data_IF_159541911209
#
_entry.id   IF_159541911209
#
_cell.length_a   1.000
_cell.length_b   1.000
_cell.length_c   1.000
_cell.angle_alpha   90.00
_cell.angle_beta   90.00
_cell.angle_gamma   90.00
#
_symmetry.space_group_name_H-M   'P 1'
#
loop_
_entity.id
_entity.type
_entity.pdbx_description
1 polymer ?
#
# COMPACT_ATOMS: atom_id res chain seq x y z
N UNK A 1 -19.04 15.71 -5.70
CA UNK A 1 -17.72 14.61 -5.66
C UNK A 1 -17.85 14.03 -4.19
N UNK A 2 -18.47 12.47 -4.50
CA UNK A 2 -18.76 12.12 -2.91
C UNK A 2 -17.81 11.65 -2.12
N UNK A 3 -18.04 11.83 -1.02
CA UNK A 3 -16.59 11.52 0.68
C UNK A 3 -15.93 10.31 -0.01
N UNK A 4 -16.35 9.14 -1.01
CA UNK A 4 -16.03 7.83 -1.12
C UNK A 4 -15.41 7.41 -2.79
N UNK A 5 -15.32 9.34 -3.68
CA UNK A 5 -14.34 8.50 -4.55
C UNK A 5 -12.95 8.58 -4.57
N UNK A 6 -12.19 7.34 -5.52
CA UNK A 6 -10.78 7.15 -5.32
C UNK A 6 -10.39 8.19 -6.14
N UNK A 7 -10.95 8.57 -7.13
CA UNK A 7 -10.32 9.41 -8.18
C UNK A 7 -10.60 10.89 -7.55
N UNK A 8 -9.36 11.68 -7.48
CA UNK A 8 -9.35 13.03 -6.82
C UNK A 8 -8.56 13.88 -7.64
N UNK A 9 -9.44 15.28 -7.42
CA UNK A 9 -8.56 16.42 -8.54
C UNK A 9 -7.12 16.46 -7.72
N UNK A 10 -6.65 16.83 -8.87
CA UNK A 10 -4.84 17.75 -8.41
C UNK A 10 -4.66 17.64 -7.11
N UNK A 11 -5.43 18.58 -6.58
CA UNK A 11 -5.28 19.43 -5.09
C UNK A 11 -5.55 18.21 -4.18
N UNK A 12 -6.79 17.79 -4.13
CA UNK A 12 -7.23 16.88 -3.42
C UNK A 12 -5.91 15.54 -3.09
N UNK A 13 -5.43 15.33 -4.28
CA UNK A 13 -4.43 14.33 -4.41
C UNK A 13 -3.40 14.47 -3.47
N UNK A 14 -3.05 15.61 -4.00
CA UNK A 14 -1.14 16.20 -3.24
C UNK A 14 -1.53 16.50 -2.08
N UNK A 15 -2.97 16.78 -1.35
CA UNK A 15 -3.30 17.18 0.02
C UNK A 15 -3.18 16.16 1.04
N UNK A 16 -3.48 14.83 0.16
CA UNK A 16 -3.31 13.42 0.96
C UNK A 16 -1.76 13.15 1.41
N UNK A 17 -1.02 13.52 0.71
CA UNK A 17 0.57 13.39 0.40
C UNK A 17 1.27 14.51 1.76
N UNK A 18 0.37 15.42 1.50
CA UNK A 18 0.83 16.75 2.43
C UNK A 18 0.62 16.75 3.86
N UNK A 19 -1.05 15.89 3.91
CA UNK A 19 -0.74 15.92 5.30
C UNK A 19 -0.44 14.44 6.11
N UNK A 20 -0.16 13.27 5.19
CA UNK A 20 0.15 12.07 5.75
C UNK A 20 1.50 12.49 6.43
N UNK A 21 2.54 13.63 5.26
CA UNK A 21 4.25 13.82 5.06
C UNK A 21 4.19 14.97 6.40
N UNK A 22 3.54 15.54 6.55
CA UNK A 22 3.09 16.67 7.80
C UNK A 22 3.03 15.63 9.15
N UNK A 23 2.16 14.47 9.42
CA UNK A 23 2.24 14.06 10.39
C UNK A 23 3.32 13.27 10.42
N UNK A 24 3.95 12.73 10.05
CA UNK A 24 5.51 11.91 9.47
C UNK A 24 6.32 12.81 9.88
N UNK A 25 6.49 14.25 9.42
CA UNK A 25 7.13 15.03 10.35
C UNK A 25 7.49 15.55 11.69
N UNK A 26 5.83 15.79 12.26
CA UNK A 26 4.97 15.75 13.70
C UNK A 26 5.94 14.52 14.35
N UNK A 27 5.36 13.52 13.92
CA UNK A 27 5.68 12.03 14.47
C UNK A 27 7.67 11.91 14.62
N UNK A 28 8.37 12.53 14.09
CA UNK A 28 9.35 12.01 13.98
C UNK A 28 10.04 13.46 15.07
N UNK A 29 9.54 14.90 14.98
CA UNK A 29 10.07 15.54 16.06
C UNK A 29 9.84 14.92 17.56
N UNK A 30 8.10 14.38 17.34
CA UNK A 30 7.39 14.16 18.73
C UNK A 30 8.79 12.99 19.55
N UNK A 31 9.25 11.63 17.99
CA UNK A 31 10.18 10.93 18.85
C UNK A 31 10.94 11.17 19.68
N UNK A 32 11.94 12.42 18.73
CA UNK A 32 13.33 12.34 19.27
C UNK A 32 12.98 13.71 20.84
N UNK A 33 12.08 14.02 20.70
CA UNK A 33 11.17 14.57 22.00
C UNK A 33 11.81 13.80 22.85
N UNK A 34 10.70 12.56 22.78
CA UNK A 34 9.96 11.95 23.50
C UNK A 34 10.71 10.70 23.57
N UNK A 35 11.52 10.35 23.44
CA UNK A 35 12.58 9.46 23.26
C UNK A 35 13.70 9.18 24.65
N UNK A 36 13.92 8.74 25.69
CA UNK A 36 14.80 8.69 26.61
C UNK A 36 15.79 7.99 25.88
N UNK A 37 17.03 8.70 26.52
CA UNK A 37 18.38 8.08 25.75
C UNK A 37 18.42 6.91 25.98
N UNK A 38 18.62 5.76 26.86
CA UNK A 38 18.63 4.80 27.26
C UNK A 38 17.74 3.90 26.20
N UNK A 39 16.55 4.38 25.78
CA UNK A 39 15.68 3.56 24.99
C UNK A 39 15.30 3.64 23.52
N UNK A 40 16.93 4.80 22.67
CA UNK A 40 16.95 5.17 21.63
C UNK A 40 17.47 4.03 20.87
N UNK A 41 18.08 3.23 20.94
CA UNK A 41 18.17 2.08 19.96
C UNK A 41 17.25 1.15 19.88
N UNK A 42 16.39 0.70 20.78
CA UNK A 42 15.55 0.17 20.79
C UNK A 42 13.66 0.84 20.14
N UNK A 43 13.95 1.79 20.31
CA UNK A 43 12.89 2.70 19.49
C UNK A 43 13.34 3.11 18.17
N UNK A 44 14.60 3.42 17.81
CA UNK A 44 14.71 3.46 16.28
C UNK A 44 14.72 1.93 15.49
N UNK A 45 14.95 1.13 16.23
CA UNK A 45 14.71 -0.42 15.65
C UNK A 45 13.19 -0.75 15.86
N UNK A 46 12.19 -0.11 15.85
CA UNK A 46 10.97 -0.10 15.17
C UNK A 46 10.19 0.74 14.16
N UNK A 47 10.94 1.60 13.59
CA UNK A 47 11.09 2.50 12.90
C UNK A 47 10.85 1.31 11.12
N UNK A 48 12.06 0.32 11.30
CA UNK A 48 12.59 -0.57 10.15
C UNK A 48 11.57 -1.73 10.30
N UNK A 49 10.97 -1.64 11.40
CA UNK A 49 10.03 -2.58 11.68
C UNK A 49 8.69 -2.43 11.29
N UNK A 50 7.97 -1.21 11.97
CA UNK A 50 6.98 -0.66 11.24
C UNK A 50 7.33 -0.13 9.22
N UNK A 51 8.32 -0.27 9.19
CA UNK A 51 8.33 -0.28 7.55
C UNK A 51 8.06 -1.28 6.87
N UNK A 52 8.23 -2.66 7.67
CA UNK A 52 8.49 -3.90 7.06
C UNK A 52 6.85 -4.39 7.38
N UNK A 53 6.52 -4.20 8.47
CA UNK A 53 5.06 -4.16 8.67
C UNK A 53 4.29 -3.73 7.88
N UNK A 54 4.38 -2.59 7.23
CA UNK A 54 3.49 -1.91 6.51
C UNK A 54 3.67 -2.64 4.87
N UNK A 55 4.94 -3.35 4.30
CA UNK A 55 5.09 -3.98 3.50
C UNK A 55 3.37 -5.07 3.20
N UNK A 56 3.60 -5.97 4.28
CA UNK A 56 2.61 -7.04 4.54
C UNK A 56 1.28 -6.09 4.49
N UNK A 57 1.40 -5.50 5.28
CA UNK A 57 -0.32 -5.14 5.05
C UNK A 57 -0.82 -4.23 3.59
N UNK A 58 0.36 -3.55 2.97
CA UNK A 58 -0.27 -3.23 1.89
C UNK A 58 -0.35 -4.69 0.35
N UNK A 59 0.32 -5.73 0.85
CA UNK A 59 -0.04 -6.78 0.12
C UNK A 59 -1.29 -7.14 0.70
N UNK A 60 -1.78 -7.76 1.82
CA UNK A 60 -2.80 -8.14 2.50
C UNK A 60 -3.94 -7.00 1.94
N UNK A 61 -3.78 -5.88 1.98
CA UNK A 61 -4.81 -4.92 1.93
C UNK A 61 -5.38 -4.96 -0.17
N UNK A 62 -4.10 -4.85 -0.87
CA UNK A 62 -4.18 -5.17 -1.81
C UNK A 62 -5.06 -6.53 -2.77
N UNK A 63 -4.36 -7.75 -2.47
CA UNK A 63 -4.84 -8.77 -2.54
C UNK A 63 -6.60 -8.87 -1.92
N UNK A 64 -6.83 -8.90 -0.44
CA UNK A 64 -7.76 -9.35 -0.22
C UNK A 64 -8.70 -7.99 -0.09
N UNK A 65 -8.67 -6.97 0.24
CA UNK A 65 -9.55 -5.57 0.28
C UNK A 65 -9.83 -5.56 -0.77
N UNK A 66 -8.44 -4.93 -2.08
CA UNK A 66 -9.02 -4.19 -3.22
C UNK A 66 -9.35 -5.02 -4.35
N UNK A 67 -9.25 -6.13 -4.18
CA UNK A 67 -9.11 -7.49 -5.45
C UNK A 67 -10.24 -8.07 -5.03
N UNK A 68 -11.04 -8.16 -3.46
CA UNK A 68 -11.89 -9.23 -2.81
C UNK A 68 -13.08 -8.57 -2.02
N UNK A 69 -12.95 -7.15 -1.78
CA UNK A 69 -14.15 -6.64 -1.07
C UNK A 69 -14.77 -5.66 -1.75
N UNK A 70 -16.37 -5.32 -1.74
CA UNK A 70 -16.91 -4.20 -1.88
C UNK A 70 -16.94 -3.02 -0.62
N UNK A 71 -17.02 -1.93 -1.64
CA UNK A 71 -17.06 -1.25 -2.39
C UNK A 71 -15.23 -1.61 -2.51
N UNK A 72 -14.09 -1.56 -2.40
CA UNK A 72 -12.91 -1.45 -2.77
C UNK A 72 -12.60 -2.16 -4.33
N UNK A 73 -13.10 -2.94 -4.40
CA UNK A 73 -12.61 -3.95 -5.86
C UNK A 73 -13.24 -3.28 -6.49
N UNK A 74 -14.69 -2.24 -6.40
CA UNK A 74 -15.32 -1.77 -7.54
C UNK A 74 -14.57 -0.33 -8.06
N UNK A 75 -14.00 0.10 -6.87
CA UNK A 75 -13.11 1.17 -7.03
C UNK A 75 -11.69 0.49 -7.89
N UNK A 76 -10.85 -0.02 -7.12
CA UNK A 76 -9.93 -0.76 -7.63
C UNK A 76 -9.74 -1.38 -9.21
N UNK A 77 -11.02 -1.82 -9.65
CA UNK A 77 -11.29 -2.30 -10.97
C UNK A 77 -11.60 -1.05 -11.57
N UNK A 78 -11.73 0.30 -11.29
CA UNK A 78 -11.77 1.68 -12.02
C UNK A 78 -10.47 2.00 -12.48
N UNK A 79 -9.48 1.78 -11.36
CA UNK A 79 -7.90 2.42 -11.21
C UNK A 79 -7.26 1.17 -12.16
N UNK A 80 -7.82 0.06 -12.80
CA UNK A 80 -7.51 -0.68 -13.73
C UNK A 80 -7.60 -0.91 -14.77
N UNK A 81 -8.54 -0.09 -15.46
CA UNK A 81 -9.50 0.77 -16.12
C UNK A 81 -8.97 1.91 -16.89
N UNK A 82 -8.01 2.77 -15.94
CA UNK A 82 -7.43 3.85 -15.75
C UNK A 82 -6.46 4.36 -14.99
N UNK A 83 -5.63 3.63 -15.65
CA UNK A 83 -4.02 3.36 -14.66
C UNK A 83 -3.61 4.82 -13.94
N UNK A 84 -3.74 5.88 -15.40
CA UNK A 84 -2.95 7.39 -15.32
C UNK A 84 -4.03 8.24 -14.19
N UNK A 85 -5.41 7.76 -14.19
CA UNK A 85 -6.17 8.79 -13.15
C UNK A 85 -5.40 8.77 -11.55
N UNK A 86 -5.55 9.92 -10.95
CA UNK A 86 -5.02 10.21 -9.85
C UNK A 86 -6.09 9.68 -8.48
N UNK A 87 -5.49 8.29 -8.37
CA UNK A 87 -6.09 7.41 -7.30
C UNK A 87 -5.44 7.48 -6.27
N UNK A 88 -6.22 8.06 -5.26
CA UNK A 88 -5.45 7.38 -3.53
C UNK A 88 -6.73 7.28 -2.49
N UNK A 89 -6.73 6.37 -1.37
CA UNK A 89 -7.39 5.99 -0.59
C UNK A 89 -8.77 7.14 -0.08
N UNK A 90 -9.54 7.50 0.62
CA UNK A 90 -9.92 8.67 1.47
C UNK A 90 -9.07 8.98 2.42
N UNK A 91 -8.19 9.88 2.47
CA UNK A 91 -7.79 10.76 3.34
C UNK A 91 -7.87 10.43 4.50
N UNK A 92 -9.16 10.47 4.79
CA UNK A 92 -10.06 10.69 6.55
C UNK A 92 -10.10 9.41 6.67
N UNK A 93 -9.94 8.34 5.59
CA UNK A 93 -10.21 6.56 6.09
C UNK A 93 -8.61 6.37 6.22
N UNK A 94 -7.69 6.58 5.67
CA UNK A 94 -6.59 6.26 5.79
C UNK A 94 -5.82 6.96 7.30
N UNK A 95 -6.20 7.70 7.42
CA UNK A 95 -5.78 8.50 9.00
C UNK A 95 -6.14 8.03 9.79
N UNK A 96 -7.83 7.59 9.92
CA UNK A 96 -8.20 7.02 11.10
C UNK A 96 -7.61 6.23 11.15
N UNK A 97 -7.71 4.94 10.16
CA UNK A 97 -7.22 3.09 10.38
C UNK A 97 -5.78 3.63 10.63
N UNK A 98 -5.24 4.50 10.12
CA UNK A 98 -3.66 4.25 11.09
C UNK A 98 -3.55 4.91 12.45
N UNK A 99 -4.82 5.97 12.58
CA UNK A 99 -4.83 6.32 14.31
C UNK A 99 -5.38 5.02 15.16
N UNK A 100 -6.33 4.43 14.32
CA UNK A 100 -7.39 3.59 15.89
C UNK A 100 -6.85 2.18 15.37
N UNK A 101 -6.10 1.58 14.71
CA UNK A 101 -5.39 0.01 14.25
C UNK A 101 -3.92 0.53 14.59
N UNK A 102 -3.40 1.33 14.52
CA UNK A 102 -1.98 1.50 14.92
C UNK A 102 -1.48 2.40 15.95
N UNK A 103 -2.08 3.27 15.98
CA UNK A 103 -1.63 4.22 17.31
C UNK A 103 -1.96 3.91 18.35
N UNK A 104 -3.36 3.52 18.21
CA UNK A 104 -4.48 3.59 19.92
C UNK A 104 -3.64 2.52 20.82
N UNK A 105 -3.64 1.21 20.01
CA UNK A 105 -3.58 0.15 20.41
C UNK A 105 -1.89 -0.14 21.12
N UNK A 106 -0.97 0.64 20.23
CA UNK A 106 0.44 0.80 20.59
C UNK A 106 0.23 1.27 22.01
N UNK A 107 -0.10 2.87 22.12
CA UNK A 107 -0.03 3.69 23.01
C UNK A 107 -0.55 3.02 24.27
N UNK A 108 -1.74 1.86 23.84
CA UNK A 108 -1.97 1.46 25.11
C UNK A 108 -1.47 0.36 25.66
N UNK A 109 -0.50 -0.24 24.89
CA UNK A 109 0.24 -1.40 25.57
C UNK A 109 1.74 -0.96 25.43
N UNK A 110 2.38 0.17 24.99
CA UNK A 110 3.75 0.56 25.34
C UNK A 110 3.53 1.70 25.29
N UNK A 111 5.22 1.94 25.92
CA UNK A 111 5.59 3.37 25.62
C UNK A 111 5.50 4.15 25.17
N UNK A 112 4.78 5.62 24.91
CA UNK A 112 4.57 6.51 23.86
C UNK A 112 5.72 6.95 22.66
N UNK A 113 6.33 7.09 23.20
CA UNK A 113 8.34 6.67 22.56
C UNK A 113 8.41 5.32 21.64
N UNK A 114 7.86 4.70 21.71
CA UNK A 114 7.61 3.11 21.17
C UNK A 114 6.81 3.46 20.03
N UNK A 115 5.44 3.23 20.83
CA UNK A 115 4.05 3.87 20.01
C UNK A 115 4.58 4.71 18.68
N UNK A 116 5.07 5.85 19.39
CA UNK A 116 5.50 6.74 18.08
C UNK A 116 6.58 5.93 16.88
N UNK A 117 7.59 5.31 17.57
CA UNK A 117 8.64 5.10 16.56
C UNK A 117 8.03 4.15 15.72
N UNK A 118 7.27 3.03 15.90
CA UNK A 118 6.12 1.90 15.13
C UNK A 118 5.59 2.75 14.11
N UNK A 119 4.44 3.36 14.67
CA UNK A 119 3.71 4.06 13.53
C UNK A 119 4.05 4.80 12.86
N UNK A 120 5.21 5.92 12.88
CA UNK A 120 6.52 6.33 12.00
C UNK A 120 6.61 5.32 10.99
N UNK A 121 7.32 4.21 11.54
CA UNK A 121 7.58 3.66 10.64
C UNK A 121 6.75 2.79 9.64
N UNK A 122 5.40 2.45 10.10
CA UNK A 122 3.85 1.92 8.93
C UNK A 122 3.10 3.21 8.43
N UNK A 123 3.37 4.49 8.68
CA UNK A 123 2.89 5.69 8.37
C UNK A 123 3.99 6.21 6.79
N UNK A 124 5.65 6.04 7.15
CA UNK A 124 6.74 6.07 6.32
C UNK A 124 6.23 4.92 4.87
N UNK A 125 6.05 3.74 5.53
CA UNK A 125 5.67 2.52 4.41
C UNK A 125 4.61 3.05 3.58
N UNK A 126 3.13 3.41 4.41
CA UNK A 126 2.17 3.96 3.76
C UNK A 126 2.83 5.05 2.41
N UNK A 127 3.53 6.28 3.27
CA UNK A 127 3.71 7.39 1.82
C UNK A 127 4.83 6.43 0.66
N UNK A 128 5.17 5.77 0.83
CA UNK A 128 6.37 4.86 0.40
C UNK A 128 5.58 4.18 -0.87
N UNK A 129 4.28 3.43 -0.52
CA UNK A 129 3.51 2.99 -1.06
C UNK A 129 2.65 3.77 -2.13
N UNK A 130 2.31 4.53 -1.45
CA UNK A 130 1.13 6.07 -2.69
C UNK A 130 2.60 6.59 -3.36
N UNK A 131 4.08 6.68 -3.14
CA UNK A 131 5.02 7.69 -4.26
C UNK A 131 5.19 6.33 -5.20
N UNK A 132 5.30 5.40 -4.42
CA UNK A 132 6.09 4.06 -5.97
C UNK A 132 4.78 3.92 -6.88
N UNK A 133 3.60 4.22 -5.89
CA UNK A 133 2.63 3.60 -6.98
C UNK A 133 1.64 4.84 -8.12
N UNK A 134 2.66 5.91 -7.81
CA UNK A 134 2.78 7.33 -8.24
C UNK A 134 3.29 6.87 -9.65
N UNK A 135 4.58 7.15 -9.13
CA UNK A 135 5.59 6.63 -10.03
C UNK A 135 5.59 5.95 -11.29
N UNK A 136 4.95 4.34 -10.53
CA UNK A 136 4.79 3.24 -11.93
C UNK A 136 4.05 3.79 -12.63
N UNK A 137 3.08 4.83 -12.16
CA UNK A 137 1.68 5.38 -13.34
C UNK A 137 2.48 6.55 -14.48
N UNK A 138 2.92 7.18 -13.48
CA UNK A 138 3.24 8.79 -14.55
C UNK A 138 4.79 8.80 -14.40
N UNK A 139 5.48 8.65 -13.71
CA UNK A 139 7.23 9.17 -14.16
C UNK A 139 7.85 8.04 -15.54
N UNK A 140 8.61 8.80 -16.36
CA UNK A 140 9.12 8.11 -17.08
C UNK A 140 10.89 7.50 -17.10
N UNK A 141 11.18 7.92 -15.64
CA UNK A 141 12.19 7.78 -15.12
C UNK A 141 12.52 6.18 -14.95
N UNK A 142 13.82 5.51 -15.38
CA UNK A 142 14.05 4.42 -15.82
C UNK A 142 15.66 3.87 -15.41
N UNK A 143 15.81 4.03 -13.73
CA UNK A 143 16.76 3.38 -12.96
C UNK A 143 15.91 2.03 -13.12
N UNK A 144 17.29 1.04 -12.73
CA UNK A 144 17.26 -0.64 -12.73
C UNK A 144 15.87 -1.01 -11.83
N UNK A 145 15.95 -0.42 -11.09
CA UNK A 145 15.10 -0.25 -9.56
C UNK A 145 14.08 -0.14 -9.80
N UNK A 146 13.24 1.24 -10.03
CA UNK A 146 11.92 1.29 -10.63
C UNK A 146 11.70 0.83 -12.16
N UNK A 147 12.37 0.74 -12.95
CA UNK A 147 11.95 -0.48 -14.25
C UNK A 147 11.00 -2.23 -13.75
N UNK A 148 12.19 -2.51 -12.74
CA UNK A 148 11.55 -3.69 -12.52
C UNK A 148 9.83 -3.59 -11.36
N UNK A 149 10.27 -2.66 -10.48
CA UNK A 149 8.47 -2.51 -10.32
C UNK A 149 7.22 -1.89 -11.39
N UNK A 150 7.98 -0.96 -12.63
CA UNK A 150 7.12 -0.80 -13.12
C UNK A 150 6.49 -2.38 -14.38
N UNK A 151 7.47 -3.13 -14.21
CA UNK A 151 7.17 -4.34 -15.15
C UNK A 151 6.74 -5.08 -13.91
N UNK A 152 6.71 -5.23 -12.95
CA UNK A 152 5.78 -6.05 -11.47
C UNK A 152 4.52 -5.82 -11.36
N UNK A 153 4.25 -4.34 -11.50
CA UNK A 153 3.22 -3.59 -11.43
C UNK A 153 2.16 -3.78 -12.58
N UNK A 154 3.13 -3.32 -14.33
CA UNK A 154 2.12 -3.69 -14.73
C UNK A 154 1.57 -5.38 -15.14
N UNK A 155 1.83 -6.32 -14.77
CA UNK A 155 2.11 -8.12 -14.94
C UNK A 155 0.74 -7.99 -14.21
N UNK A 156 0.49 -6.99 -12.92
CA UNK A 156 -0.69 -6.93 -11.82
C UNK A 156 -1.51 -6.52 -12.90
N UNK A 157 -1.36 -5.06 -13.36
CA UNK A 157 -2.56 -4.99 -14.41
C UNK A 157 -3.49 -5.70 -15.26
N UNK A 158 -2.20 -6.24 -16.17
CA UNK A 158 -2.58 -7.30 -16.66
C UNK A 158 -2.88 -8.73 -16.52
N UNK A 159 -2.95 -9.13 -15.38
CA UNK A 159 -3.44 -10.04 -14.55
C UNK A 159 -4.51 -9.94 -13.87
N UNK A 160 -4.99 -9.17 -13.93
CA UNK A 160 -6.03 -8.58 -13.05
C UNK A 160 -7.82 -9.03 -13.66
N UNK A 161 -8.00 -9.94 -13.97
CA UNK A 161 -9.40 -10.45 -14.75
C UNK A 161 -10.26 -8.94 -15.03
N UNK A 162 -10.10 -7.81 -15.95
CA UNK A 162 -11.41 -6.88 -16.22
C UNK A 162 -12.50 -7.40 -16.03
N UNK A 163 -13.64 -6.94 -15.47
CA UNK A 163 -15.20 -6.84 -15.14
C UNK A 163 -15.83 -7.53 -16.40
N UNK A 164 -15.54 -7.42 -17.58
CA UNK A 164 -16.22 -8.11 -18.37
C UNK A 164 -15.85 -9.60 -18.28
N UNK A 165 -15.05 -9.89 -17.60
CA UNK A 165 -14.64 -11.60 -17.43
C UNK A 165 -14.93 -12.00 -16.45
N UNK A 166 -14.82 -11.18 -15.08
CA UNK A 166 -16.08 -11.56 -13.83
C UNK A 166 -17.58 -11.64 -14.08
N UNK A 167 -18.64 -11.04 -15.17
CA UNK A 167 -19.68 -11.39 -15.73
C UNK A 167 -20.04 -12.64 -16.30
N UNK A 168 -18.93 -13.20 -16.64
CA UNK A 168 -19.01 -14.19 -17.92
C UNK A 168 -18.73 -15.76 -16.76
N UNK A 169 -18.15 -15.54 -15.30
CA UNK A 169 -17.71 -16.59 -14.44
C UNK A 169 -18.80 -16.60 -13.18
N UNK A 170 -20.08 -15.40 -13.28
CA UNK A 170 -20.88 -15.57 -12.35
C UNK A 170 -21.40 -16.68 -12.16
N UNK A 171 -21.93 -17.42 -12.94
CA UNK A 171 -22.73 -19.02 -12.67
C UNK A 171 -22.02 -19.95 -12.52
N UNK A 172 -20.69 -20.00 -12.08
CA UNK A 172 -19.96 -20.98 -10.87
C UNK A 172 -20.14 -20.40 -9.46
N UNK A 173 -20.55 -21.12 -8.97
CA UNK A 173 -20.52 -20.82 -7.27
C UNK A 173 -19.85 -20.84 -6.51
N UNK A 174 -18.71 -20.30 -7.44
CA UNK A 174 -17.10 -20.28 -6.09
C UNK A 174 -16.97 -18.62 -5.55
N UNK A 175 -16.69 -18.68 -4.53
CA UNK A 175 -16.23 -17.16 -4.07
C UNK A 175 -15.12 -17.03 -4.98
N UNK A 176 -15.26 -15.29 -5.35
CA UNK A 176 -14.22 -14.64 -6.29
C UNK A 176 -12.99 -14.83 -5.63
N UNK A 177 -12.19 -15.77 -5.45
CA UNK A 177 -10.75 -15.97 -5.34
C UNK A 177 -10.04 -14.94 -5.90
N UNK A 178 -9.04 -14.46 -5.73
CA UNK A 178 -8.13 -13.55 -6.32
C UNK A 178 -7.17 -14.30 -7.17
N UNK A 179 -7.01 -14.11 -8.10
CA UNK A 179 -6.59 -15.10 -9.38
C UNK A 179 -5.28 -15.31 -9.43
N UNK A 180 -4.74 -16.73 -9.24
CA UNK A 180 -3.38 -17.45 -8.57
C UNK A 180 -2.71 -16.56 -9.90
N UNK A 181 -1.44 -15.60 -9.48
CA UNK A 181 -0.67 -14.93 -10.19
C UNK A 181 -0.40 -13.86 -10.37
N UNK A 182 -1.14 -12.58 -10.01
CA UNK A 182 -1.57 -11.41 -10.22
C UNK A 182 -0.46 -10.31 -9.73
N UNK A 183 0.48 -10.69 -8.56
CA UNK A 183 1.83 -10.22 -8.28
C UNK A 183 1.46 -8.31 -7.29
N UNK A 184 0.56 -8.69 -6.39
CA UNK A 184 -0.04 -8.07 -5.50
C UNK A 184 1.00 -6.85 -4.88
N UNK A 185 2.39 -7.24 -5.05
CA UNK A 185 3.46 -6.15 -4.13
C UNK A 185 3.67 -5.04 -4.94
N UNK A 186 3.31 -3.72 -4.76
CA UNK A 186 3.83 -2.50 -4.99
C UNK A 186 5.34 -2.25 -4.21
N UNK A 187 4.79 -2.34 -3.13
CA UNK A 187 6.55 -1.70 -3.13
C UNK A 187 7.56 -2.63 -3.13
N UNK A 188 7.14 -3.48 -3.02
CA UNK A 188 8.07 -5.53 -2.81
C UNK A 188 7.48 -6.55 -3.12
N UNK A 189 8.38 -7.37 -3.78
CA UNK A 189 7.92 -8.24 -4.30
C UNK A 189 7.51 -9.85 -3.11
N UNK A 190 8.76 -9.56 -1.90
CA UNK A 190 8.69 -10.37 -1.06
C UNK A 190 7.42 -11.35 -0.67
N UNK A 191 6.59 -10.95 -0.61
CA UNK A 191 4.98 -11.12 -0.26
C UNK A 191 4.75 -12.10 -1.59
N UNK A 192 4.18 -11.13 -2.57
CA UNK A 192 4.30 -12.54 -3.90
C UNK A 192 5.01 -13.98 -3.90
N UNK A 193 6.29 -13.79 -3.69
CA UNK A 193 6.78 -15.14 -3.51
C UNK A 193 6.39 -16.06 -2.35
N UNK A 194 6.65 -15.44 -1.03
CA UNK A 194 6.07 -15.81 -0.08
C UNK A 194 4.64 -16.64 -0.04
N UNK A 195 4.09 -15.94 -0.85
CA UNK A 195 2.17 -16.43 -0.65
C UNK A 195 2.06 -16.95 -2.29
N UNK A 196 3.22 -16.86 -2.63
CA UNK A 196 2.85 -18.01 -4.17
C UNK A 196 1.78 -17.31 -5.27
N UNK A 197 1.48 -15.96 -5.11
CA UNK A 197 1.33 -15.35 -6.12
C UNK A 197 1.72 -14.54 -7.49
N UNK A 198 2.70 -15.16 -7.66
CA UNK A 198 3.70 -15.12 -8.94
C UNK A 198 3.35 -15.85 -9.64
N UNK A 199 3.08 -14.98 -11.18
CA UNK A 199 2.59 -15.95 -11.97
C UNK A 199 3.58 -16.75 -12.36
N UNK A 200 3.00 -17.58 -13.65
CA UNK A 200 4.23 -18.79 -13.78
C UNK A 200 4.99 -18.57 -14.92
N UNK A 201 4.60 -17.13 -15.94
CA UNK A 201 5.51 -16.70 -16.64
C UNK A 201 6.18 -16.04 -16.35
N UNK A 202 6.23 -15.29 -14.81
CA UNK A 202 6.92 -14.62 -14.35
C UNK A 202 8.08 -15.68 -13.45
N UNK A 203 7.63 -16.69 -13.47
CA UNK A 203 8.47 -17.60 -12.50
C UNK A 203 10.05 -18.22 -13.65
N UNK A 204 9.42 -18.26 -14.30
CA UNK A 204 10.30 -18.71 -15.81
C UNK A 204 11.82 -17.19 -16.39
N UNK A 205 10.97 -16.04 -16.27
CA UNK A 205 12.36 -15.20 -16.73
C UNK A 205 13.18 -14.74 -15.68
N UNK A 206 14.80 -15.22 -16.42
CA UNK A 206 15.62 -15.13 -15.57
C UNK A 206 15.80 -12.65 -14.94
N UNK A 207 16.04 -13.07 -13.72
CA UNK A 207 16.40 -11.53 -13.33
C UNK A 207 17.37 -10.86 -13.88
N UNK A 208 17.18 -10.64 -15.41
CA UNK A 208 18.22 -9.60 -15.90
C UNK A 208 18.23 -8.03 -15.96
#
# INVERSE_FOLDING_TARGET
>A
MGLFSLEHGKASYWADFALHGSAAAGLAVLLVWRTPRDAAWATAALLPLGLALWTLVEYLLHRFVLHGLRPFSGWHARHHQRPTALICGPTVLSATLLTVLVFLPLWRLRPLHQALGMTLGVLLGYLGYGLVHHATHHWHIGNGLMRRRKRWHALHHHAAPSHSQAHSQAHSQAHPQAPAGACYGVTTRLWDHAFGSVPALARRAPCR
#
